data_IF_458258874171
#
_entry.id   IF_458258874171
#
_cell.length_a   1.000
_cell.length_b   1.000
_cell.length_c   1.000
_cell.angle_alpha   90.00
_cell.angle_beta   90.00
_cell.angle_gamma   90.00
#
_symmetry.space_group_name_H-M   'P 1'
#
loop_
_entity.id
_entity.type
_entity.pdbx_description
1 polymer ?
#
# COMPACT_ATOMS: atom_id res chain seq x y z
N UNK A 1 -15.61 -1.52 1.09
CA UNK A 1 -14.60 -2.66 1.45
C UNK A 1 -13.41 -2.97 1.26
N UNK A 2 -12.35 -3.95 1.55
CA UNK A 2 -11.03 -4.14 1.53
C UNK A 2 -11.75 -5.29 0.02
N UNK A 3 -10.71 -5.25 -1.02
CA UNK A 3 -10.71 -5.67 -2.06
C UNK A 3 -10.07 -6.62 -2.07
N UNK A 4 -9.81 -8.06 -2.65
CA UNK A 4 -9.25 -8.83 -2.40
C UNK A 4 -7.83 -8.60 -3.99
N UNK A 5 -7.01 -9.19 -3.65
CA UNK A 5 -6.14 -8.23 -4.91
C UNK A 5 -5.56 -7.26 -4.76
N UNK A 6 -5.76 -6.53 -3.58
CA UNK A 6 -5.09 -4.99 -3.34
C UNK A 6 -3.76 -5.15 -2.23
N UNK A 7 -3.01 -4.21 -2.58
CA UNK A 7 -2.05 -4.12 -1.78
C UNK A 7 -1.93 -2.93 -0.95
N UNK A 8 -0.71 -3.47 0.01
CA UNK A 8 -0.78 -2.60 1.01
C UNK A 8 0.35 -2.34 1.91
N UNK A 9 1.11 -1.47 2.68
CA UNK A 9 1.74 -1.64 3.43
C UNK A 9 1.96 -1.91 4.78
N UNK A 10 2.51 -3.32 5.49
CA UNK A 10 2.06 -3.33 6.88
C UNK A 10 3.25 -3.26 7.28
N UNK A 11 3.31 -2.17 8.80
CA UNK A 11 3.99 -2.11 9.59
C UNK A 11 4.10 -2.71 10.67
N UNK A 12 4.55 -3.71 11.00
CA UNK A 12 4.85 -5.04 12.21
C UNK A 12 6.06 -4.72 12.70
N UNK A 13 6.09 -4.80 14.39
CA UNK A 13 7.27 -4.82 14.94
C UNK A 13 8.00 -3.89 14.38
N UNK A 14 7.96 -2.65 13.49
CA UNK A 14 9.56 -2.09 13.31
C UNK A 14 9.54 -2.28 12.23
N UNK A 15 8.91 -3.22 11.59
CA UNK A 15 9.31 -3.85 10.25
C UNK A 15 8.23 -3.21 9.46
N UNK A 16 8.40 -2.78 8.26
CA UNK A 16 7.64 -2.40 6.83
C UNK A 16 7.53 -3.35 5.64
N UNK A 17 7.07 -3.72 5.55
CA UNK A 17 6.87 -4.45 4.33
C UNK A 17 5.27 -4.14 3.22
N UNK A 18 5.57 -4.96 1.84
CA UNK A 18 4.62 -4.99 1.18
C UNK A 18 3.65 -6.23 0.86
N UNK A 19 2.38 -6.51 1.09
CA UNK A 19 1.79 -7.56 1.43
C UNK A 19 0.35 -6.90 0.74
N UNK A 20 0.34 -8.34 -0.21
CA UNK A 20 -1.44 -7.87 -0.80
C UNK A 20 -2.59 -8.74 0.36
N UNK A 21 -3.93 -7.88 -0.25
CA UNK A 21 -4.86 -8.40 1.04
C UNK A 21 -5.53 -9.73 -0.28
N UNK A 22 -5.48 -11.10 0.41
CA UNK A 22 -5.53 -12.21 -0.10
C UNK A 22 -7.00 -12.96 -0.30
N UNK A 23 -7.15 -12.77 0.68
CA UNK A 23 -9.05 -13.68 1.41
C UNK A 23 -9.55 -13.15 2.82
N UNK A 24 -10.43 -13.28 3.25
CA UNK A 24 -11.54 -13.24 4.12
C UNK A 24 -12.41 -13.99 4.52
N UNK A 25 -12.31 -14.76 6.00
CA UNK A 25 -13.05 -15.51 6.17
C UNK A 25 -14.97 -15.11 5.66
N UNK A 26 -15.76 -15.62 5.69
CA UNK A 26 -17.15 -15.64 5.33
C UNK A 26 -17.99 -14.46 5.88
N UNK A 27 -17.73 -14.39 7.38
CA UNK A 27 -18.30 -13.76 8.76
C UNK A 27 -17.52 -12.42 8.65
N UNK A 28 -16.40 -12.58 7.60
CA UNK A 28 -15.43 -10.86 7.80
C UNK A 28 -14.93 -11.11 8.83
N UNK A 29 -14.63 -11.67 9.76
CA UNK A 29 -14.10 -11.73 11.11
C UNK A 29 -12.24 -11.97 11.03
N UNK A 30 -11.74 -13.05 9.80
CA UNK A 30 -10.46 -12.73 9.75
C UNK A 30 -9.98 -12.28 8.44
N UNK A 31 -8.99 -11.84 7.82
CA UNK A 31 -8.22 -11.09 6.90
C UNK A 31 -6.75 -11.69 6.98
N UNK A 32 -6.68 -11.99 5.61
CA UNK A 32 -5.23 -12.76 4.99
C UNK A 32 -4.75 -11.80 4.34
N UNK A 33 -3.18 -11.27 4.43
CA UNK A 33 -2.36 -10.45 3.52
C UNK A 33 -1.47 -11.94 3.14
N UNK A 34 -0.55 -11.64 2.61
CA UNK A 34 0.48 -12.49 1.33
C UNK A 34 1.34 -11.54 1.17
N UNK A 35 3.02 -11.68 1.49
CA UNK A 35 4.53 -10.40 1.32
C UNK A 35 4.35 -11.72 -0.17
N UNK A 36 5.56 -11.04 -1.00
CA UNK A 36 6.58 -11.79 -1.90
C UNK A 36 7.52 -12.68 -1.41
N UNK A 37 7.54 -12.72 -0.26
CA UNK A 37 8.93 -13.11 0.45
C UNK A 37 8.10 -14.59 0.90
N UNK A 38 6.77 -14.99 0.76
CA UNK A 38 6.56 -16.24 1.13
C UNK A 38 5.66 -16.19 2.90
N UNK A 39 5.65 -15.05 3.08
CA UNK A 39 5.14 -14.65 4.80
C UNK A 39 3.70 -14.38 4.11
N UNK A 40 3.08 -14.82 5.71
CA UNK A 40 1.55 -14.83 5.84
C UNK A 40 0.98 -14.34 6.90
N UNK A 41 0.14 -12.87 6.83
CA UNK A 41 -0.40 -12.45 8.12
C UNK A 41 -1.89 -12.73 8.34
N UNK A 42 -2.64 -13.00 9.10
CA UNK A 42 -3.57 -13.23 9.52
C UNK A 42 -4.17 -12.54 10.48
N UNK A 43 -5.47 -11.44 10.70
CA UNK A 43 -5.72 -10.75 11.12
C UNK A 43 -6.87 -10.61 11.49
N UNK A 44 -7.33 -10.60 12.68
CA UNK A 44 -8.61 -10.37 13.09
C UNK A 44 -9.50 -9.58 13.23
N UNK A 45 -10.58 -8.70 12.97
CA UNK A 45 -11.20 -7.55 12.26
C UNK A 45 -10.77 -6.25 12.68
N UNK A 46 -10.62 -6.68 14.56
CA UNK A 46 -10.41 -6.17 15.11
C UNK A 46 -9.12 -5.05 15.47
N UNK A 47 -7.98 -6.22 15.35
CA UNK A 47 -6.53 -5.78 14.55
C UNK A 47 -6.29 -5.06 13.79
N UNK A 48 -7.08 -5.87 13.00
CA UNK A 48 -7.30 -4.87 11.48
C UNK A 48 -7.47 -3.73 11.43
N UNK A 49 -8.57 -3.32 11.99
CA UNK A 49 -8.85 -2.14 12.68
C UNK A 49 -8.20 -1.38 13.12
N UNK A 50 -7.54 -1.56 14.04
CA UNK A 50 -6.60 -0.69 15.15
C UNK A 50 -5.19 -0.52 14.38
N UNK A 51 -5.08 -1.23 13.18
CA UNK A 51 -3.28 -1.15 12.23
C UNK A 51 -4.32 -0.32 11.52
N UNK A 52 -5.07 0.19 10.86
CA UNK A 52 -5.40 0.92 9.60
C UNK A 52 -5.82 2.39 10.75
N UNK A 53 -6.50 1.94 11.45
CA UNK A 53 -6.73 3.68 12.82
C UNK A 53 -5.15 4.26 13.12
N UNK A 54 -4.47 3.29 13.14
CA UNK A 54 -2.94 3.80 13.66
C UNK A 54 -2.02 4.10 12.46
N UNK A 55 -2.52 3.86 11.16
CA UNK A 55 -1.14 3.78 9.58
C UNK A 55 -0.87 2.33 10.10
N UNK A 56 -0.55 1.48 10.56
CA UNK A 56 0.21 0.49 10.43
C UNK A 56 -0.03 -0.59 9.13
N UNK A 57 -1.37 -0.40 8.65
CA UNK A 57 -1.58 -0.53 7.47
C UNK A 57 -2.41 0.25 6.63
N UNK A 58 -1.25 0.65 5.59
CA UNK A 58 -2.27 1.48 4.88
C UNK A 58 -1.90 0.88 3.75
N UNK A 59 -3.13 1.52 2.22
CA UNK A 59 -3.04 1.35 1.48
C UNK A 59 -1.95 1.64 0.68
N UNK A 60 -0.97 0.17 -0.17
CA UNK A 60 0.49 0.61 -0.76
C UNK A 60 -0.19 1.84 -1.76
N UNK A 61 -0.23 3.00 -1.87
CA UNK A 61 -0.27 4.05 -2.66
C UNK A 61 1.29 4.06 -3.69
N UNK A 62 0.95 3.04 -5.12
CA UNK A 62 1.81 3.49 -5.97
C UNK A 62 1.06 4.75 -6.35
N UNK A 63 1.73 5.85 -6.46
CA UNK A 63 1.79 7.23 -7.04
C UNK A 63 1.79 6.43 -8.59
N UNK A 64 0.84 6.88 -9.31
CA UNK A 64 0.23 6.27 -10.29
C UNK A 64 1.70 6.64 -11.78
N UNK A 65 2.20 5.78 -12.23
CA UNK A 65 3.39 6.16 -13.14
C UNK A 65 3.83 7.60 -13.40
N UNK A 66 2.49 7.68 -13.92
CA UNK A 66 1.91 9.24 -14.80
C UNK A 66 2.40 10.57 -13.92
N UNK A 67 2.01 10.29 -12.79
CA UNK A 67 2.03 10.96 -11.41
C UNK A 67 3.49 11.34 -11.16
N UNK A 68 4.49 10.29 -11.00
CA UNK A 68 5.48 10.20 -11.08
C UNK A 68 6.15 11.30 -12.19
N UNK A 69 6.34 10.31 -13.02
CA UNK A 69 6.81 11.31 -14.71
C UNK A 69 6.17 12.37 -14.56
N UNK A 70 5.01 13.18 -14.34
CA UNK A 70 4.52 14.56 -14.16
C UNK A 70 5.53 15.23 -13.46
N UNK A 71 5.50 14.86 -12.04
CA UNK A 71 6.48 15.74 -11.30
C UNK A 71 7.62 15.73 -11.70
N UNK A 72 8.36 14.50 -12.19
CA UNK A 72 9.87 14.28 -12.78
C UNK A 72 9.98 15.27 -14.05
N UNK A 73 9.05 15.00 -14.73
CA UNK A 73 8.77 16.26 -15.93
C UNK A 73 9.03 17.90 -15.76
N UNK A 74 7.86 17.94 -14.45
CA UNK A 74 7.61 19.17 -14.14
C UNK A 74 9.06 19.83 -13.57
N UNK A 75 9.89 19.15 -12.90
CA UNK A 75 11.16 19.56 -11.94
C UNK A 75 12.15 19.23 -12.89
N UNK A 76 12.23 18.72 -14.49
CA UNK A 76 13.14 18.87 -14.90
C UNK A 76 13.05 20.01 -15.85
N UNK A 77 11.96 20.44 -16.16
CA UNK A 77 11.45 21.66 -17.06
C UNK A 77 11.76 22.98 -15.86
N UNK A 78 11.74 23.19 -15.13
CA UNK A 78 11.88 23.81 -13.94
C UNK A 78 13.07 23.92 -13.92
N UNK A 79 14.31 23.15 -13.75
CA UNK A 79 16.09 23.18 -13.76
C UNK A 79 16.05 23.82 -14.72
N UNK A 80 15.54 23.70 -16.01
CA UNK A 80 15.70 23.99 -17.67
C UNK A 80 14.96 25.09 -18.08
N UNK A 81 14.44 25.93 -18.14
CA UNK A 81 13.31 26.58 -18.40
C UNK A 81 13.47 27.20 -19.84
N UNK A 82 14.35 26.68 -20.47
CA UNK A 82 14.50 27.46 -22.17
C UNK A 82 14.02 26.16 -22.66
N UNK A 83 13.85 24.91 -22.35
CA UNK A 83 13.34 23.76 -22.72
C UNK A 83 11.90 24.22 -23.10
N UNK A 84 11.09 24.70 -22.78
CA UNK A 84 10.04 24.89 -23.19
C UNK A 84 9.83 25.92 -24.66
N UNK A 85 10.92 26.58 -25.63
CA UNK A 85 10.69 27.24 -26.12
C UNK A 85 10.63 26.49 -27.41
#
# INVERSE_FOLDING_TARGET
ALEAGRWFTLDHNGARMQVQYVWRSRRKQLHLFASLDGHCYLLQLQRMAAYLQAGLLAVHDEEALTVRATRDALQKIQANPERLA
#
